data_IF_622334463483
#
_entry.id   IF_622334463483
#
_cell.length_a   1.000
_cell.length_b   1.000
_cell.length_c   1.000
_cell.angle_alpha   90.00
_cell.angle_beta   90.00
_cell.angle_gamma   90.00
#
_symmetry.space_group_name_H-M   'P 1'
#
loop_
_entity.id
_entity.type
_entity.pdbx_description
1 polymer ?
#
# COMPACT_ATOMS: atom_id res chain seq x y z
N UNK A 1 26.63 -8.89 -12.65
CA UNK A 1 25.86 -7.71 -12.14
C UNK A 1 26.59 -7.65 -10.94
N UNK A 2 27.02 -6.32 -10.29
CA UNK A 2 28.20 -5.49 -8.75
C UNK A 2 26.58 -5.81 -7.89
N UNK A 3 26.79 -5.70 -6.57
CA UNK A 3 25.94 -5.34 -5.63
C UNK A 3 25.08 -4.61 -5.72
N UNK A 4 26.13 -3.04 -5.99
CA UNK A 4 25.39 -1.56 -6.25
C UNK A 4 24.30 -1.81 -7.32
N UNK A 5 24.69 -2.65 -8.50
CA UNK A 5 23.62 -2.90 -9.41
C UNK A 5 22.57 -3.68 -9.10
N UNK A 6 22.59 -4.50 -8.54
CA UNK A 6 21.63 -5.99 -7.62
C UNK A 6 20.57 -4.17 -7.00
N UNK A 7 20.70 -3.67 -6.75
CA UNK A 7 19.82 -2.98 -5.90
C UNK A 7 19.10 -1.79 -6.81
N UNK A 8 18.84 -1.85 -7.98
CA UNK A 8 18.08 -1.28 -9.10
C UNK A 8 17.29 -2.00 -9.14
N UNK A 9 15.88 -1.47 -9.47
CA UNK A 9 15.03 -2.86 -9.84
C UNK A 9 15.30 -2.58 -11.45
N UNK A 10 14.86 -3.63 -12.08
CA UNK A 10 14.58 -3.73 -13.26
C UNK A 10 14.30 -2.68 -14.25
N UNK A 11 14.69 -2.16 -15.11
CA UNK A 11 14.02 -1.12 -16.02
C UNK A 11 12.87 -1.93 -16.85
N UNK A 12 12.11 -0.69 -17.26
CA UNK A 12 10.79 -1.47 -17.84
C UNK A 12 9.93 -2.23 -17.57
N UNK A 13 9.96 -2.06 -16.05
CA UNK A 13 8.54 -2.89 -15.38
C UNK A 13 7.13 -2.70 -15.36
N UNK A 14 6.33 -3.21 -15.58
CA UNK A 14 5.20 -2.84 -15.60
C UNK A 14 4.13 -2.94 -14.47
N UNK A 15 4.40 -1.66 -13.97
CA UNK A 15 3.49 -1.53 -12.33
C UNK A 15 2.41 -0.97 -12.40
N UNK A 16 1.01 -1.81 -11.58
CA UNK A 16 -0.32 -1.33 -11.32
C UNK A 16 -0.49 -1.00 -9.50
N UNK A 17 -0.49 0.30 -9.37
CA UNK A 17 -0.93 0.60 -8.16
C UNK A 17 -2.33 1.26 -7.58
N UNK A 18 -2.90 0.37 -6.70
CA UNK A 18 -4.28 0.59 -6.46
C UNK A 18 -3.98 1.95 -5.35
N UNK A 19 -4.48 3.01 -5.72
CA UNK A 19 -4.73 4.35 -4.46
C UNK A 19 -3.25 5.03 -4.95
N UNK A 20 -3.15 5.05 -6.37
CA UNK A 20 -2.08 5.77 -6.58
C UNK A 20 -1.76 7.11 -7.24
N UNK A 21 -2.83 7.56 -7.17
CA UNK A 21 -2.80 9.34 -7.33
C UNK A 21 -2.18 9.97 -6.32
N UNK A 22 -2.41 9.81 -5.20
CA UNK A 22 -2.13 10.53 -3.94
C UNK A 22 -1.05 10.10 -2.77
N UNK A 23 -0.58 10.24 -2.01
CA UNK A 23 0.33 10.15 -0.97
C UNK A 23 1.17 9.07 -0.99
N UNK A 24 1.11 8.17 -0.10
CA UNK A 24 2.30 7.25 -0.55
C UNK A 24 2.01 6.35 -1.73
N UNK A 25 0.64 6.62 -2.89
CA UNK A 25 0.50 5.70 -3.39
C UNK A 25 1.31 6.48 -4.81
N UNK A 26 0.80 7.80 -5.03
CA UNK A 26 1.63 9.07 -5.92
C UNK A 26 3.45 8.88 -5.35
N UNK A 27 4.02 8.74 -4.48
CA UNK A 27 5.09 8.44 -4.13
C UNK A 27 6.13 7.30 -4.37
N UNK A 28 5.11 6.09 -4.64
CA UNK A 28 5.63 4.76 -4.93
C UNK A 28 4.97 4.93 -6.58
N UNK A 29 4.51 5.47 -7.00
CA UNK A 29 4.82 5.72 -8.41
C UNK A 29 5.53 6.61 -9.24
N UNK A 30 6.03 7.55 -8.34
CA UNK A 30 6.76 8.51 -8.51
C UNK A 30 8.52 7.55 -8.73
N UNK A 31 8.55 6.85 -7.85
CA UNK A 31 9.98 5.95 -7.32
C UNK A 31 9.62 5.12 -8.54
N UNK A 32 8.85 4.53 -9.02
CA UNK A 32 8.81 3.52 -9.89
C UNK A 32 8.91 4.29 -11.45
N UNK A 33 8.19 5.36 -11.66
CA UNK A 33 8.78 6.18 -12.86
C UNK A 33 10.22 6.82 -12.98
N UNK A 34 10.78 7.14 -11.73
CA UNK A 34 12.59 7.08 -11.61
C UNK A 34 12.94 6.11 -11.71
N UNK A 35 12.51 4.86 -11.55
CA UNK A 35 13.43 3.32 -11.71
C UNK A 35 13.42 3.09 -13.48
N UNK A 36 12.49 4.30 -14.16
CA UNK A 36 12.36 3.52 -15.94
C UNK A 36 11.28 2.37 -15.50
N UNK A 37 10.23 2.23 -14.47
CA UNK A 37 9.33 1.61 -15.11
C UNK A 37 8.05 2.41 -15.56
N UNK A 38 7.14 0.97 -16.37
CA UNK A 38 5.92 1.73 -16.72
C UNK A 38 4.90 1.76 -15.93
N UNK A 39 4.29 2.97 -15.73
CA UNK A 39 3.08 2.93 -14.36
C UNK A 39 2.07 3.23 -15.03
N UNK A 40 0.59 2.27 -14.01
CA UNK A 40 -0.28 2.21 -14.21
C UNK A 40 -1.02 2.70 -12.51
N UNK A 41 -1.85 3.71 -12.62
CA UNK A 41 -2.37 4.46 -11.36
C UNK A 41 -3.91 3.88 -11.61
N UNK A 42 -4.53 3.51 -10.32
CA UNK A 42 -5.78 3.72 -10.40
C UNK A 42 -6.26 4.33 -8.89
N UNK A 43 -7.05 5.33 -9.25
CA UNK A 43 -7.92 5.81 -7.67
C UNK A 43 -9.26 6.33 -7.59
N UNK A 44 -10.30 6.68 -6.85
CA UNK A 44 -11.43 6.84 -6.90
C UNK A 44 -11.51 8.71 -7.04
N UNK A 45 -10.97 8.99 -6.69
CA UNK A 45 -10.76 10.77 -6.78
C UNK A 45 -9.80 11.55 -8.51
N UNK A 46 -11.19 11.53 -9.03
CA UNK A 46 -10.41 11.92 -10.27
C UNK A 46 -10.00 13.30 -9.90
N UNK A 47 -10.15 13.97 -9.59
CA UNK A 47 -9.41 15.47 -9.16
C UNK A 47 -7.50 15.18 -9.08
N UNK A 48 -7.36 13.95 -7.85
CA UNK A 48 -6.37 13.48 -7.80
C UNK A 48 -5.79 12.94 -9.01
N UNK A 49 -6.26 12.62 -9.65
CA UNK A 49 -5.64 11.60 -11.35
C UNK A 49 -5.18 12.56 -11.54
N UNK A 50 -6.23 13.67 -12.34
CA UNK A 50 -6.13 15.06 -13.26
C UNK A 50 -4.46 15.60 -12.92
N UNK A 51 -4.85 16.11 -11.65
CA UNK A 51 -3.09 16.47 -10.61
C UNK A 51 -1.72 15.77 -11.03
N UNK A 52 -1.92 13.82 -11.10
CA UNK A 52 -1.35 13.07 -11.43
C UNK A 52 -0.49 13.11 -13.05
N UNK A 53 -1.99 13.37 -13.70
CA UNK A 53 -1.47 12.89 -14.71
C UNK A 53 -0.77 14.20 -15.84
N UNK A 54 -1.26 15.64 -15.01
CA UNK A 54 -0.39 16.84 -14.80
C UNK A 54 1.15 16.64 -14.81
N UNK A 55 1.24 16.51 -13.48
CA UNK A 55 2.71 16.08 -12.55
C UNK A 55 3.49 14.73 -13.57
N UNK A 56 2.47 14.16 -14.32
CA UNK A 56 3.74 12.92 -14.57
C UNK A 56 3.09 12.61 -15.93
N UNK A 57 3.08 13.05 -17.07
CA UNK A 57 2.84 13.01 -18.47
C UNK A 57 3.22 11.97 -19.17
N UNK A 58 2.00 11.19 -19.88
CA UNK A 58 2.21 9.73 -20.47
C UNK A 58 2.09 8.62 -19.54
N UNK A 59 1.65 8.61 -18.13
CA UNK A 59 1.53 7.49 -17.64
C UNK A 59 -0.53 7.45 -17.81
N UNK A 60 -0.77 5.42 -17.28
CA UNK A 60 -1.74 5.72 -17.45
C UNK A 60 -2.24 5.40 -15.76
N UNK A 61 -3.75 6.41 -16.06
CA UNK A 61 -4.48 6.89 -14.54
C UNK A 61 -5.80 6.59 -14.75
N UNK A 62 -6.59 5.45 -14.10
CA UNK A 62 -7.61 5.52 -14.38
C UNK A 62 -8.77 5.23 -13.02
N UNK A 63 -9.73 6.04 -13.47
CA UNK A 63 -10.83 6.11 -11.70
C UNK A 63 -11.34 4.93 -11.65
N UNK A 64 -11.30 4.50 -10.61
CA UNK A 64 -11.90 3.06 -9.86
C UNK A 64 -11.71 3.22 -8.53
N UNK A 65 -13.19 2.85 -8.06
CA UNK A 65 -13.78 2.40 -6.70
C UNK A 65 -13.12 1.16 -6.52
N UNK A 66 -12.15 0.80 -5.66
CA UNK A 66 -11.65 -0.32 -5.35
C UNK A 66 -12.59 -1.41 -4.03
N UNK A 67 -14.17 -0.50 -4.04
CA UNK A 67 -14.84 -1.49 -3.00
C UNK A 67 -15.86 -2.52 -4.35
N UNK A 68 -15.54 -1.74 -5.64
CA UNK A 68 -16.47 -1.92 -6.62
C UNK A 68 -15.62 -3.35 -7.61
N UNK A 69 -15.99 -4.62 -7.49
CA UNK A 69 -15.26 -5.85 -8.30
C UNK A 69 -15.66 -5.01 -9.99
N UNK A 70 -16.56 -4.90 -10.69
CA UNK A 70 -16.54 -4.33 -12.19
C UNK A 70 -15.45 -3.55 -12.66
N UNK A 71 -15.25 -2.53 -11.51
CA UNK A 71 -14.27 -1.42 -11.71
C UNK A 71 -12.57 -1.90 -11.15
N UNK A 72 -12.72 -2.99 -10.77
CA UNK A 72 -11.23 -3.15 -10.64
C UNK A 72 -11.04 -4.43 -11.96
N UNK A 73 -11.78 -4.83 -12.52
CA UNK A 73 -11.57 -5.67 -13.53
C UNK A 73 -11.34 -4.73 -14.85
N UNK A 74 -12.04 -3.62 -15.01
CA UNK A 74 -11.87 -2.14 -16.08
C UNK A 74 -10.20 -1.93 -15.85
N UNK A 75 -9.91 -1.50 -14.75
CA UNK A 75 -8.37 -1.33 -14.56
C UNK A 75 -7.27 -2.50 -15.16
N UNK A 76 -7.66 -3.86 -14.64
CA UNK A 76 -7.13 -4.89 -15.53
C UNK A 76 -6.82 -5.05 -16.70
N UNK A 77 -8.21 -4.28 -17.37
CA UNK A 77 -8.12 -4.62 -18.74
C UNK A 77 -7.28 -3.45 -19.39
N UNK A 78 -7.68 -2.12 -19.04
CA UNK A 78 -6.73 -1.04 -19.51
C UNK A 78 -5.36 -1.44 -18.94
N UNK A 79 -5.11 -1.77 -18.25
CA UNK A 79 -3.34 -2.77 -17.90
C UNK A 79 -3.02 -3.47 -18.75
N UNK A 80 -3.92 -4.57 -19.60
CA UNK A 80 -3.63 -5.35 -20.36
C UNK A 80 -3.41 -4.39 -21.98
N UNK A 81 -4.49 -3.52 -22.19
CA UNK A 81 -4.47 -2.92 -23.16
C UNK A 81 -3.07 -2.11 -23.67
N UNK A 82 -2.77 -1.85 -22.48
CA UNK A 82 -1.22 -0.52 -22.54
C UNK A 82 0.02 -1.38 -22.89
N UNK A 83 -0.17 -1.60 -21.68
CA UNK A 83 1.33 -2.68 -21.50
C UNK A 83 1.07 -4.20 -21.81
N UNK A 84 0.56 -4.66 -22.23
CA UNK A 84 0.04 -6.79 -22.22
C UNK A 84 0.29 -7.42 -21.56
N UNK A 85 0.42 -6.95 -20.06
CA UNK A 85 0.73 -7.59 -19.03
C UNK A 85 1.39 -6.84 -17.71
N UNK A 86 1.97 -7.67 -16.83
CA UNK A 86 1.46 -7.04 -15.53
C UNK A 86 2.95 -7.95 -14.95
N UNK A 87 4.23 -7.27 -14.09
CA UNK A 87 5.16 -7.59 -13.43
C UNK A 87 5.36 -7.12 -12.01
N UNK A 88 4.02 -6.00 -11.51
CA UNK A 88 4.64 -5.64 -10.00
C UNK A 88 3.19 -4.97 -9.91
N UNK A 89 2.30 -5.75 -9.22
CA UNK A 89 1.49 -5.42 -8.51
C UNK A 89 1.72 -4.24 -7.04
N UNK A 90 1.15 -3.40 -6.77
CA UNK A 90 1.18 -2.69 -5.51
C UNK A 90 -0.20 -2.39 -4.98
N UNK A 91 -0.37 -3.67 -3.96
CA UNK A 91 -1.82 -3.40 -3.00
C UNK A 91 -1.96 -1.74 -2.52
N UNK A 92 -1.92 -1.13 -2.41
CA UNK A 92 -1.66 0.34 -2.20
C UNK A 92 -3.25 1.19 -1.12
N UNK A 93 -4.66 0.84 -2.24
CA UNK A 93 -5.44 1.28 -1.69
C UNK A 93 -5.98 0.83 -0.23
N UNK A 94 -6.54 2.41 0.43
CA UNK A 94 -7.38 1.69 1.65
C UNK A 94 -7.61 3.04 2.45
N UNK A 95 -8.76 2.89 3.34
CA UNK A 95 -9.29 4.29 3.88
C UNK A 95 -9.05 3.78 5.71
N UNK A 96 -8.88 4.78 6.50
CA UNK A 96 -8.45 5.38 7.80
C UNK A 96 -9.76 4.23 8.58
N UNK A 97 -10.33 3.92 7.96
CA UNK A 97 -12.02 3.77 8.77
C UNK A 97 -12.29 4.33 9.77
N UNK A 98 -13.17 4.15 11.19
CA UNK A 98 -13.97 4.96 11.87
C UNK A 98 -13.07 5.03 13.11
N UNK A 99 -12.85 6.07 13.80
CA UNK A 99 -12.18 5.90 15.14
C UNK A 99 -12.99 5.97 16.40
N UNK A 100 -12.82 5.01 17.26
CA UNK A 100 -14.10 4.93 18.29
C UNK A 100 -14.16 3.29 18.71
N UNK A 101 -14.89 3.43 20.11
CA UNK A 101 -15.24 2.05 20.74
C UNK A 101 -15.92 1.70 20.41
N UNK A 102 -15.23 -0.13 20.08
CA UNK A 102 -15.76 -1.57 19.59
C UNK A 102 -17.73 -1.40 19.12
N UNK A 103 -18.05 -0.63 20.61
CA UNK A 103 -19.62 -0.60 20.46
C UNK A 103 -20.27 0.27 20.10
N UNK A 104 -19.37 0.74 19.27
CA UNK A 104 -19.98 2.49 19.00
C UNK A 104 -19.64 2.28 17.02
N UNK A 105 -18.50 1.25 16.84
CA UNK A 105 -18.83 1.20 16.02
C UNK A 105 -19.85 0.37 14.88
N UNK A 106 -20.49 0.95 13.88
CA UNK A 106 -21.78 0.35 13.00
C UNK A 106 -21.04 -0.82 12.08
N UNK A 107 -22.70 -2.00 11.71
CA UNK A 107 -21.67 -2.59 10.58
C UNK A 107 -21.53 -1.93 9.65
N UNK A 108 -22.29 -0.97 9.15
CA UNK A 108 -21.66 -0.37 7.98
C UNK A 108 -20.57 0.55 7.80
N UNK A 109 -20.01 0.76 8.49
CA UNK A 109 -18.42 1.53 8.88
C UNK A 109 -17.43 -0.01 8.95
N UNK A 110 -17.61 -0.79 9.71
CA UNK A 110 -17.17 -1.82 9.46
C UNK A 110 -16.99 -2.40 8.19
N UNK A 111 -17.95 -3.19 7.44
CA UNK A 111 -17.94 -3.20 6.52
C UNK A 111 -17.85 -2.66 4.99
N UNK A 112 -17.88 -1.21 5.50
CA UNK A 112 -17.09 -0.23 4.35
C UNK A 112 -15.15 -0.68 4.31
N UNK A 113 -14.92 -0.62 5.69
CA UNK A 113 -13.65 -0.77 5.80
C UNK A 113 -12.90 -2.28 5.37
N UNK A 114 -13.66 -3.19 5.97
CA UNK A 114 -13.32 -4.57 5.05
C UNK A 114 -13.41 -4.28 3.71
N UNK A 115 -14.63 -4.24 3.11
CA UNK A 115 -14.23 -3.74 1.43
C UNK A 115 -12.99 -3.40 1.00
N UNK A 116 -12.93 -2.15 1.10
CA UNK A 116 -11.77 -1.18 0.60
C UNK A 116 -10.47 -1.94 1.34
N UNK A 117 -10.11 -2.27 2.11
CA UNK A 117 -8.81 -2.66 2.62
C UNK A 117 -8.01 -4.04 2.57
N UNK A 118 -9.50 -4.96 2.50
CA UNK A 118 -8.84 -6.23 2.65
C UNK A 118 -9.81 -7.08 1.36
N UNK A 119 -10.68 -7.03 0.79
CA UNK A 119 -11.41 -7.77 0.00
C UNK A 119 -10.64 -7.14 -1.07
N UNK A 120 -11.09 -5.79 -1.92
CA UNK A 120 -9.75 -5.10 -2.41
C UNK A 120 -8.53 -5.67 -2.95
N UNK A 121 -8.18 -5.99 -2.36
CA UNK A 121 -6.52 -6.36 -2.64
C UNK A 121 -6.72 -7.76 -2.81
N UNK A 122 -7.40 -8.41 -2.01
CA UNK A 122 -7.92 -9.81 -2.67
C UNK A 122 -8.26 -10.22 -3.98
N UNK A 123 -9.51 -8.80 -4.40
CA UNK A 123 -9.48 -8.97 -6.14
C UNK A 123 -8.60 -8.09 -6.89
N UNK A 124 -7.73 -7.48 -6.49
CA UNK A 124 -6.27 -6.77 -7.24
C UNK A 124 -5.58 -8.54 -7.04
N UNK A 125 -4.80 -8.99 -6.28
CA UNK A 125 -4.31 -10.16 -6.31
C UNK A 125 -4.97 -11.30 -7.46
N UNK A 126 -6.37 -11.63 -7.20
CA UNK A 126 -6.76 -12.50 -7.71
C UNK A 126 -6.78 -12.28 -9.68
N UNK A 127 -6.82 -10.83 -10.13
CA UNK A 127 -7.12 -10.58 -11.52
C UNK A 127 -5.50 -10.26 -12.08
N UNK A 128 -4.22 -10.03 -11.02
CA UNK A 128 -3.11 -9.63 -11.60
C UNK A 128 -2.03 -11.30 -11.15
N UNK A 129 -2.65 -12.28 -10.58
CA UNK A 129 -1.70 -13.52 -10.65
C UNK A 129 -1.76 -14.51 -11.86
N UNK A 130 -2.57 -14.44 -12.73
CA UNK A 130 -2.30 -14.73 -14.42
C UNK A 130 -1.56 -14.20 -15.01
N UNK A 131 -1.09 -12.70 -14.58
CA UNK A 131 -0.37 -11.70 -15.23
C UNK A 131 0.66 -11.66 -15.08
N UNK A 132 1.04 -11.72 -13.96
CA UNK A 132 2.29 -12.00 -12.80
C UNK A 132 2.87 -13.96 -13.14
N UNK A 133 2.38 -14.57 -13.88
CA UNK A 133 2.79 -16.06 -13.66
C UNK A 133 3.36 -16.06 -15.51
N UNK A 134 2.86 -14.92 -16.60
CA UNK A 134 3.03 -14.98 -17.64
C UNK A 134 4.29 -13.66 -17.61
N UNK A 135 4.91 -13.54 -16.80
CA UNK A 135 6.10 -12.70 -16.08
C UNK A 135 7.30 -12.96 -15.77
N UNK A 136 9.01 -12.63 -16.26
CA UNK A 136 9.80 -12.88 -15.43
C UNK A 136 10.23 -12.19 -14.47
N UNK A 137 9.09 -11.54 -13.72
CA UNK A 137 9.71 -10.31 -12.77
C UNK A 137 8.44 -10.48 -11.80
N UNK A 138 7.40 -11.04 -11.58
CA UNK A 138 6.36 -11.58 -10.79
C UNK A 138 6.45 -10.78 -9.42
N UNK A 139 6.40 -9.69 -9.27
CA UNK A 139 5.97 -8.95 -7.71
C UNK A 139 4.76 -8.92 -7.43
N UNK A 140 4.11 -9.20 -6.15
CA UNK A 140 2.81 -8.70 -5.23
C UNK A 140 3.51 -7.93 -4.35
N UNK A 141 3.20 -7.15 -3.88
CA UNK A 141 3.47 -6.01 -3.12
C UNK A 141 2.32 -5.57 -2.35
N UNK A 142 2.04 -5.92 -0.69
CA UNK A 142 0.89 -5.42 -0.34
C UNK A 142 1.49 -3.86 0.89
N UNK A 143 0.11 -2.89 0.94
CA UNK A 143 0.70 -2.11 1.89
C UNK A 143 -0.19 -2.05 2.97
N UNK A 144 0.45 -3.12 3.95
CA UNK A 144 -0.10 -2.87 5.35
C UNK A 144 -0.38 -2.23 6.11
N UNK A 145 0.41 -2.31 7.57
CA UNK A 145 0.73 -1.15 8.49
C UNK A 145 1.68 -1.72 9.64
N UNK A 146 1.86 -1.15 10.24
CA UNK A 146 2.42 -1.53 11.88
C UNK A 146 1.30 -1.98 12.73
N UNK A 147 -0.19 -1.39 12.38
CA UNK A 147 -1.13 -1.83 13.10
C UNK A 147 -1.82 -3.49 12.57
N UNK A 148 -0.81 -3.91 11.42
CA UNK A 148 -0.84 -5.53 10.97
C UNK A 148 0.15 -6.57 11.91
N UNK A 149 0.63 -5.99 12.76
CA UNK A 149 1.43 -6.56 13.98
C UNK A 149 0.97 -6.26 15.04
N UNK A 150 0.84 -5.22 15.42
CA UNK A 150 0.04 -4.42 16.84
C UNK A 150 -0.98 -4.10 17.57
N UNK A 151 -1.66 -4.16 17.89
CA UNK A 151 -3.17 -3.65 19.20
C UNK A 151 -3.01 -2.18 18.59
N UNK A 152 -4.29 -1.86 17.68
CA UNK A 152 -4.51 -0.41 17.19
C UNK A 152 -6.41 -0.12 18.48
N UNK A 153 -6.32 0.41 19.78
CA UNK A 153 -7.26 0.48 20.12
C UNK A 153 -7.96 1.85 19.79
N UNK A 154 -9.30 2.16 19.26
CA UNK A 154 -10.49 2.66 18.53
C UNK A 154 -10.43 2.98 17.07
N UNK A 155 -9.28 1.92 16.79
CA UNK A 155 -8.97 1.44 15.21
C UNK A 155 -9.77 0.11 14.83
N UNK A 156 -9.81 -0.67 15.87
CA UNK A 156 -10.35 -1.94 15.56
C UNK A 156 -10.78 -2.52 14.38
N UNK A 157 -11.42 -2.19 13.15
CA UNK A 157 -11.78 -2.24 11.85
C UNK A 157 -10.50 -2.48 10.37
N UNK A 158 -9.71 -1.07 11.41
CA UNK A 158 -8.31 -1.01 10.40
C UNK A 158 -7.13 -1.85 11.00
N UNK A 159 -7.09 -2.14 12.19
CA UNK A 159 -6.15 -2.92 12.57
C UNK A 159 -6.66 -4.58 12.46
N UNK A 160 -7.73 -5.19 12.36
CA UNK A 160 -8.27 -6.33 11.84
C UNK A 160 -7.78 -6.56 10.34
N UNK A 161 -8.55 -5.02 9.51
CA UNK A 161 -7.34 -5.21 8.26
C UNK A 161 -6.48 -5.73 7.76
N UNK A 162 -5.87 -4.86 8.92
CA UNK A 162 -4.03 -4.95 8.49
C UNK A 162 -3.41 -6.13 8.94
N UNK A 163 -3.76 -6.55 9.75
CA UNK A 163 -3.48 -8.15 10.04
C UNK A 163 -4.05 -8.77 8.95
N UNK A 164 -5.47 -9.29 8.83
CA UNK A 164 -5.49 -9.86 7.60
C UNK A 164 -5.10 -9.88 5.96
N UNK A 165 -4.18 -8.93 5.85
CA UNK A 165 -3.28 -8.31 4.67
C UNK A 165 -2.03 -9.54 4.98
N UNK A 166 -1.24 -9.32 6.28
CA UNK A 166 -0.40 -10.11 6.14
C UNK A 166 -0.65 -11.55 6.14
N UNK A 167 -1.84 -11.78 6.68
CA UNK A 167 -2.18 -13.38 6.76
C UNK A 167 -2.39 -13.70 5.04
N UNK A 168 -2.83 -13.12 4.31
CA UNK A 168 -3.18 -12.90 2.95
C UNK A 168 -1.96 -12.96 1.96
N UNK A 169 -0.82 -11.95 2.29
CA UNK A 169 0.58 -12.10 1.83
C UNK A 169 0.97 -13.10 2.26
N UNK A 170 1.12 -13.60 3.35
CA UNK A 170 2.27 -15.23 3.65
C UNK A 170 1.35 -16.46 3.29
N UNK A 171 -0.04 -16.42 2.86
CA UNK A 171 -0.24 -17.82 2.23
C UNK A 171 -0.26 -17.44 1.00
N UNK A 172 -0.56 -16.56 -0.11
CA UNK A 172 -0.06 -16.09 -1.51
C UNK A 172 1.40 -16.39 -1.90
N UNK A 173 2.16 -16.14 -0.86
CA UNK A 173 3.55 -16.08 -0.80
C UNK A 173 4.15 -17.62 -0.79
N UNK A 174 3.46 -18.79 -0.23
CA UNK A 174 3.22 -19.89 -0.11
C UNK A 174 3.22 -20.49 -1.69
N UNK A 175 1.84 -19.99 -2.00
CA UNK A 175 0.66 -20.34 -3.05
C UNK A 175 1.85 -20.26 -4.19
N UNK A 176 2.46 -19.34 -4.56
CA UNK A 176 3.13 -18.69 -5.67
C UNK A 176 4.12 -18.95 -5.90
N UNK A 177 5.07 -19.12 -4.71
CA UNK A 177 6.58 -19.53 -5.06
C UNK A 177 7.01 -20.31 -5.78
N UNK A 178 6.08 -21.42 -6.40
CA UNK A 178 6.42 -22.27 -7.72
C UNK A 178 6.33 -21.88 -9.31
N UNK A 179 5.85 -20.47 -9.04
CA UNK A 179 5.90 -19.76 -10.17
C UNK A 179 6.76 -18.65 -10.08
N UNK A 180 7.62 -18.53 -9.12
CA UNK A 180 8.77 -18.03 -9.19
C UNK A 180 8.42 -16.13 -8.67
N UNK A 181 6.98 -15.63 -8.35
CA UNK A 181 6.46 -14.87 -7.71
C UNK A 181 6.53 -14.50 -6.19
N UNK A 182 7.39 -13.39 -6.20
CA UNK A 182 7.57 -13.23 -5.14
C UNK A 182 6.58 -11.99 -4.07
N UNK A 183 6.01 -12.49 -3.20
CA UNK A 183 4.58 -11.85 -2.23
C UNK A 183 5.08 -10.85 -1.44
N UNK A 184 5.29 -9.83 -0.80
CA UNK A 184 5.61 -9.00 0.13
C UNK A 184 4.82 -8.13 1.18
N UNK A 185 4.93 -8.21 2.28
CA UNK A 185 4.06 -6.35 2.86
C UNK A 185 4.66 -5.56 3.40
N UNK A 186 4.91 -4.50 3.32
CA UNK A 186 5.40 -3.27 3.91
C UNK A 186 4.02 -2.90 5.03
N UNK A 187 4.82 -2.15 6.38
CA UNK A 187 4.28 -2.18 7.43
C UNK A 187 4.75 -0.72 7.82
N UNK A 188 4.14 0.46 7.22
CA UNK A 188 4.42 1.19 7.08
C UNK A 188 4.01 2.18 8.60
N UNK A 189 4.98 2.70 9.44
CA UNK A 189 4.63 3.32 10.64
C UNK A 189 4.01 4.57 10.62
N UNK A 190 3.87 5.28 11.35
CA UNK A 190 3.19 6.86 11.74
C UNK A 190 3.84 7.49 10.30
N UNK A 191 3.31 7.56 9.28
CA UNK A 191 3.65 8.28 7.84
C UNK A 191 2.85 9.51 8.29
N UNK A 192 3.94 10.56 7.59
CA UNK A 192 3.87 12.44 7.53
C UNK A 192 2.93 12.30 6.96
N UNK A 193 1.91 13.42 7.01
CA UNK A 193 0.83 14.37 5.91
C UNK A 193 -0.53 14.13 6.29
N UNK A 194 -1.38 14.95 5.23
CA UNK A 194 -2.73 14.92 5.85
C UNK A 194 -3.43 13.64 6.58
N UNK A 195 -3.26 12.58 5.95
CA UNK A 195 -3.87 11.28 6.82
C UNK A 195 -3.92 11.41 7.89
N UNK A 196 -2.64 11.71 8.10
CA UNK A 196 -2.22 11.43 9.83
C UNK A 196 -2.75 12.24 10.55
N UNK A 197 -2.49 13.49 9.87
CA UNK A 197 -2.98 14.73 10.72
C UNK A 197 -4.35 14.78 10.86
N UNK A 198 -5.18 14.16 10.02
CA UNK A 198 -6.48 13.53 10.54
C UNK A 198 -7.10 12.66 11.39
N UNK A 199 -6.35 11.81 11.51
CA UNK A 199 -6.07 10.49 12.75
C UNK A 199 -5.56 11.14 14.10
N UNK A 200 -4.42 12.33 14.28
CA UNK A 200 -4.03 12.95 15.37
C UNK A 200 -4.94 13.81 15.96
N UNK A 201 -5.62 14.67 14.64
CA UNK A 201 -6.71 15.37 15.46
C UNK A 201 -8.27 14.65 15.90
N UNK A 202 -8.34 13.84 15.11
CA UNK A 202 -9.73 13.05 15.21
C UNK A 202 -9.48 12.39 16.78
N UNK A 203 -8.17 11.55 16.97
CA UNK A 203 -8.05 11.00 18.52
C UNK A 203 -7.76 12.49 19.46
N UNK A 204 -7.25 13.31 19.12
CA UNK A 204 -6.78 14.64 20.10
C UNK A 204 -8.48 14.83 20.82
N UNK A 205 -9.23 14.84 19.94
CA UNK A 205 -10.97 15.45 19.93
C UNK A 205 -11.94 14.24 20.99
N UNK A 206 -11.44 13.14 20.55
CA UNK A 206 -11.63 11.79 21.33
C UNK A 206 -11.24 11.88 22.87
N UNK A 207 -10.26 12.21 23.09
CA UNK A 207 -9.66 12.26 24.37
C UNK A 207 -9.36 13.15 24.75
N UNK A 208 -9.94 14.75 24.67
CA UNK A 208 -10.24 15.59 24.82
C UNK A 208 -8.47 16.66 25.30
N UNK A 209 -8.02 15.94 24.34
CA UNK A 209 -6.20 16.65 24.55
C UNK A 209 -6.68 17.76 22.94
N UNK A 210 -5.31 18.93 23.37
CA UNK A 210 -4.96 19.56 22.37
C UNK A 210 -4.40 18.89 21.58
N UNK A 211 -4.42 19.08 19.48
CA UNK A 211 -3.40 18.23 18.48
C UNK A 211 -1.82 18.50 18.92
N UNK A 212 -1.29 18.99 19.65
CA UNK A 212 -0.07 19.10 19.50
C UNK A 212 0.47 18.28 20.88
N UNK A 213 -0.01 18.73 21.98
CA UNK A 213 0.21 16.81 22.98
C UNK A 213 -0.32 15.47 22.11
N UNK A 214 -1.16 15.44 21.34
CA UNK A 214 -1.51 14.38 20.65
C UNK A 214 -0.36 14.08 19.83
N UNK A 215 0.17 14.51 18.70
CA UNK A 215 1.37 14.72 18.22
C UNK A 215 2.74 14.45 18.66
N UNK A 216 2.80 14.94 20.28
CA UNK A 216 4.01 14.69 20.69
C UNK A 216 3.79 13.01 21.27
N UNK A 217 2.37 12.77 21.91
CA UNK A 217 2.19 11.13 22.17
C UNK A 217 2.70 10.34 20.88
N UNK A 218 1.97 10.37 19.76
CA UNK A 218 2.54 9.51 18.90
C UNK A 218 3.74 9.44 18.55
N UNK A 219 4.48 10.71 18.22
CA UNK A 219 6.24 10.62 18.00
C UNK A 219 6.43 9.77 19.32
N UNK A 220 6.21 9.88 20.71
CA UNK A 220 6.84 8.89 21.96
C UNK A 220 6.80 7.52 21.70
N UNK A 221 6.07 6.72 20.91
CA UNK A 221 5.81 5.93 20.56
C UNK A 221 6.72 5.52 19.64
N UNK A 222 6.95 6.09 18.99
CA UNK A 222 8.73 5.78 18.10
C UNK A 222 9.78 6.05 18.87
N UNK A 223 10.71 4.90 18.51
CA UNK A 223 11.72 4.58 19.06
C UNK A 223 13.46 6.25 18.45
N UNK A 224 12.74 6.00 16.99
CA UNK A 224 13.07 7.00 16.70
C UNK A 224 12.94 9.13 16.52
N UNK A 225 11.65 8.52 17.84
CA UNK A 225 10.93 9.81 17.52
C UNK A 225 10.94 10.81 16.79
N UNK A 226 11.13 10.37 15.29
CA UNK A 226 10.58 11.05 14.12
C UNK A 226 9.44 9.92 13.51
N UNK A 227 8.38 10.63 12.73
CA UNK A 227 7.67 9.98 11.45
C UNK A 227 8.52 9.74 10.12
N UNK A 228 7.73 8.55 9.96
CA UNK A 228 8.92 7.79 8.70
C UNK A 228 7.97 8.92 7.16
N UNK A 229 8.34 9.14 6.34
CA UNK A 229 8.21 9.51 5.04
C UNK A 229 7.53 8.45 4.43
N UNK A 230 6.56 8.98 3.25
CA UNK A 230 6.24 8.63 1.61
C UNK A 230 7.38 7.65 0.94
N UNK A 231 8.60 8.77 1.16
CA UNK A 231 9.45 7.91 0.42
C UNK A 231 10.39 7.24 0.92
N UNK A 232 10.75 6.92 2.14
CA UNK A 232 11.01 5.50 2.92
C UNK A 232 10.49 4.97 2.46
N UNK A 233 9.02 4.73 2.16
CA UNK A 233 8.24 3.45 2.44
C UNK A 233 8.58 3.02 0.38
N UNK A 234 8.58 4.04 -0.44
CA UNK A 234 8.80 3.95 -1.77
C UNK A 234 10.76 3.47 -1.80
N UNK A 235 11.15 3.91 -1.03
CA UNK A 235 12.68 3.74 -1.26
C UNK A 235 12.82 1.58 -0.88
N UNK A 236 11.87 1.22 0.23
CA UNK A 236 11.67 -0.30 0.38
C UNK A 236 11.05 -0.94 -0.54
N UNK A 237 10.02 0.07 -1.18
CA UNK A 237 9.20 -0.90 -2.19
C UNK A 237 10.38 -1.07 -3.47
N UNK A 238 11.18 -0.43 -3.82
CA UNK A 238 12.30 -0.02 -4.80
C UNK A 238 12.99 -1.41 -4.16
N UNK A 239 13.81 -1.43 -3.25
CA UNK A 239 14.58 -2.22 -2.77
C UNK A 239 13.98 -3.64 -3.49
N UNK A 240 12.79 -4.44 -2.43
CA UNK A 240 11.97 -5.60 -2.68
C UNK A 240 12.21 -6.08 -4.52
N UNK A 241 11.97 -4.31 -4.88
CA UNK A 241 11.44 -4.84 -6.57
C UNK A 241 12.84 -5.37 -7.54
N UNK A 242 13.96 -5.02 -6.75
CA UNK A 242 15.58 -5.37 -7.05
C UNK A 242 15.72 -6.60 -7.53
N UNK A 243 16.68 -6.78 -8.39
CA UNK A 243 17.62 -8.28 -8.17
C UNK A 243 18.06 -8.85 -6.40
N UNK A 244 18.48 -7.65 -5.61
CA UNK A 244 18.94 -7.86 -4.35
C UNK A 244 18.22 -8.29 -3.42
N UNK A 245 16.51 -8.19 -3.96
CA UNK A 245 15.57 -8.88 -3.25
C UNK A 245 15.33 -10.01 -3.43
N UNK A 246 15.71 -11.12 -4.33
CA UNK A 246 15.34 -12.47 -5.40
C UNK A 246 15.08 -13.33 -3.98
N UNK A 247 15.58 -13.26 -3.49
CA UNK A 247 15.22 -14.53 -2.21
C UNK A 247 14.08 -13.84 -0.83
N UNK A 248 14.03 -12.78 -0.88
CA UNK A 248 13.00 -11.94 -0.39
C UNK A 248 11.23 -12.32 -0.22
N UNK A 249 10.54 -13.20 -0.13
CA UNK A 249 9.16 -13.39 -0.06
C UNK A 249 8.50 -13.96 0.94
N UNK A 250 7.14 -13.93 1.37
CA UNK A 250 6.25 -13.99 2.34
C UNK A 250 6.52 -12.85 3.74
N UNK A 251 7.62 -11.95 3.13
CA UNK A 251 7.77 -11.04 4.58
C UNK A 251 6.75 -9.73 5.02
N UNK A 252 6.72 -9.66 6.14
CA UNK A 252 6.40 -8.46 6.21
C UNK A 252 7.09 -7.62 7.08
N UNK A 253 7.65 -6.39 6.41
CA UNK A 253 8.71 -5.73 7.02
C UNK A 253 8.64 -3.96 7.45
N UNK A 254 8.77 -3.95 8.65
CA UNK A 254 8.66 -2.30 8.89
C UNK A 254 9.21 -1.53 8.51
N UNK A 255 8.77 -0.36 8.02
CA UNK A 255 9.42 1.05 8.12
C UNK A 255 8.53 1.77 8.94
N UNK A 256 9.10 2.14 10.26
CA UNK A 256 8.38 2.80 10.94
C UNK A 256 9.38 2.92 11.79
N UNK A 257 10.51 3.50 12.19
CA UNK A 257 11.52 3.69 13.21
C UNK A 257 10.77 3.39 14.51
N UNK A 258 10.97 1.69 14.41
CA UNK A 258 10.48 1.15 15.57
C UNK A 258 9.35 1.93 16.11
N UNK A 259 8.24 1.47 16.02
CA UNK A 259 6.72 1.41 16.95
C UNK A 259 6.74 0.54 17.83
N UNK A 260 6.60 0.65 19.10
CA UNK A 260 6.61 -0.18 20.01
C UNK A 260 5.25 -0.74 20.42
N UNK A 261 4.01 0.71 20.14
CA UNK A 261 2.71 0.33 20.80
C UNK A 261 1.43 1.30 19.94
N UNK A 262 0.78 1.11 19.74
CA UNK A 262 -0.24 1.91 18.81
C UNK A 262 -1.34 2.48 19.71
#
# INVERSE_FOLDING_TARGET
>A
MSVLQRLQPYPGLRVLISGGAAGIGEVLAAAYLEAGAQVHVCDVSEPALAAFRDKYPGTVATRADVSDAAQIEAVFKVQHEHFGGLDVLVNNAGIAGPTGGIDAISDAEWQATITVNLTAQYRFAHHAVPMLKASSHGHLLHIASVAGRLGYAWRTPYAATKWAIVGLMKSLASELGESDIRVNALLPGIVEGPRMDGVIRARAEQVGVPEAEMRQEYLNKISLRRMVTAEDVAAMALFLCSPAARNVTGQAISVDGNVEYL
#
